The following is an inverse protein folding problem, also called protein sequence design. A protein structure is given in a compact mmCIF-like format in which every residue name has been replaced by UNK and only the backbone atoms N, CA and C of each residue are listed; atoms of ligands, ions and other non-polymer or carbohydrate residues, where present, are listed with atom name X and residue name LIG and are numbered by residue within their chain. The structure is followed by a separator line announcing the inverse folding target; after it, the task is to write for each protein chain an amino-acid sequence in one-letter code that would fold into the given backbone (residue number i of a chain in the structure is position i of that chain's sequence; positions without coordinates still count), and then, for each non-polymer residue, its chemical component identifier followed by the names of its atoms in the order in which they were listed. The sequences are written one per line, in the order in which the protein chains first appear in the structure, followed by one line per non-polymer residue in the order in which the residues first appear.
data_IF_978898288624
#
_entry.id   IF_978898288624
#
_cell.length_a   1.000
_cell.length_b   1.000
_cell.length_c   1.000
_cell.angle_alpha   90.00
_cell.angle_beta   90.00
_cell.angle_gamma   90.00
#
_symmetry.space_group_name_H-M   'P 1'
#
loop_
_entity.id
_entity.type
_entity.pdbx_description
1 polymer ?
#
# COMPACT_ATOMS: atom_id res chain seq x y z
N UNK A 1 -63.91 -50.42 48.80
CA UNK A 1 -62.11 -49.90 48.52
C UNK A 1 -61.71 -49.74 46.77
N UNK A 2 -62.52 -49.96 45.89
CA UNK A 2 -62.11 -49.99 44.46
C UNK A 2 -61.52 -48.42 43.90
N UNK A 3 -62.06 -47.47 44.49
CA UNK A 3 -62.45 -45.94 44.11
C UNK A 3 -61.08 -45.29 44.48
N UNK A 4 -60.19 -45.96 45.41
CA UNK A 4 -58.84 -45.86 45.70
C UNK A 4 -57.68 -45.72 44.76
N UNK A 5 -58.22 -47.36 44.17
CA UNK A 5 -57.03 -47.55 43.33
C UNK A 5 -57.28 -46.78 42.31
N UNK A 6 -58.19 -46.65 41.16
CA UNK A 6 -58.85 -45.64 40.20
C UNK A 6 -58.11 -44.56 39.69
N UNK A 7 -58.25 -43.33 40.81
CA UNK A 7 -57.92 -42.46 41.40
C UNK A 7 -56.02 -42.17 41.14
N UNK A 8 -55.42 -43.37 41.71
CA UNK A 8 -53.89 -43.01 42.04
C UNK A 8 -53.62 -43.91 40.45
N UNK A 9 -54.10 -44.56 39.63
CA UNK A 9 -54.14 -44.77 37.97
C UNK A 9 -54.12 -43.79 37.11
N UNK A 10 -55.33 -43.16 37.27
CA UNK A 10 -55.86 -41.73 36.48
C UNK A 10 -54.67 -40.71 36.83
N UNK A 11 -54.23 -40.07 37.82
CA UNK A 11 -53.27 -39.57 38.88
C UNK A 11 -51.87 -39.41 38.13
N UNK A 12 -51.10 -40.95 38.00
CA UNK A 12 -50.66 -41.23 37.06
C UNK A 12 -50.34 -41.09 36.07
N UNK A 13 -51.34 -41.41 35.03
CA UNK A 13 -51.36 -41.12 33.46
C UNK A 13 -51.25 -39.59 33.31
N UNK A 14 -52.07 -38.57 33.82
CA UNK A 14 -51.64 -37.07 34.13
C UNK A 14 -50.49 -36.69 34.25
N UNK A 15 -49.68 -37.13 34.86
CA UNK A 15 -48.40 -36.64 35.15
C UNK A 15 -47.55 -36.83 33.82
N UNK A 16 -47.64 -38.74 33.98
CA UNK A 16 -46.83 -38.80 32.55
C UNK A 16 -47.25 -38.40 31.20
N UNK A 17 -48.19 -37.74 30.73
CA UNK A 17 -48.51 -36.73 29.86
C UNK A 17 -48.52 -36.02 29.93
N UNK A 18 -48.31 -34.86 31.06
CA UNK A 18 -47.71 -33.91 31.87
C UNK A 18 -46.23 -33.77 31.11
N UNK A 19 -45.80 -34.75 31.48
CA UNK A 19 -44.31 -34.47 31.31
C UNK A 19 -43.43 -35.39 29.75
N UNK A 20 -44.35 -35.77 29.08
CA UNK A 20 -44.25 -35.99 27.75
C UNK A 20 -44.84 -34.74 27.24
N UNK A 21 -45.57 -33.89 27.40
CA UNK A 21 -45.77 -32.60 26.74
C UNK A 21 -44.45 -31.57 27.01
N UNK A 22 -44.00 -31.76 28.30
CA UNK A 22 -42.79 -31.25 28.37
C UNK A 22 -41.67 -31.21 28.11
N UNK A 23 -41.45 -32.42 28.10
CA UNK A 23 -40.17 -32.98 26.90
C UNK A 23 -40.59 -32.46 25.37
N UNK A 24 -41.58 -32.66 25.16
CA UNK A 24 -41.43 -32.50 23.24
C UNK A 24 -41.43 -31.18 23.30
N UNK A 25 -41.74 -30.03 24.18
CA UNK A 25 -42.15 -28.85 23.80
C UNK A 25 -39.94 -28.39 23.85
N UNK A 26 -39.70 -28.99 25.30
CA UNK A 26 -37.69 -28.24 25.56
C UNK A 26 -37.10 -28.84 24.14
N UNK A 27 -37.58 -30.35 23.08
CA UNK A 27 -37.12 -30.55 22.37
C UNK A 27 -37.09 -29.52 20.72
N UNK A 28 -38.51 -29.09 20.79
CA UNK A 28 -38.89 -27.89 19.76
C UNK A 28 -38.14 -26.95 20.04
N UNK A 29 -37.79 -26.30 21.18
CA UNK A 29 -37.13 -25.37 21.84
C UNK A 29 -35.49 -25.55 21.12
N UNK A 30 -34.66 -26.79 22.20
CA UNK A 30 -33.63 -26.97 21.65
C UNK A 30 -33.21 -26.96 20.10
N UNK A 31 -34.13 -27.24 19.03
CA UNK A 31 -34.32 -27.92 17.50
C UNK A 31 -34.02 -26.26 17.07
N UNK A 32 -35.33 -25.37 17.46
CA UNK A 32 -35.03 -23.77 17.06
C UNK A 32 -34.16 -23.39 17.18
N UNK A 33 -33.27 -23.55 18.67
CA UNK A 33 -31.88 -23.17 19.27
C UNK A 33 -30.33 -23.24 18.12
N UNK A 34 -30.99 -24.48 17.39
CA UNK A 34 -29.76 -25.07 16.59
C UNK A 34 -30.09 -23.99 15.60
N UNK A 35 -31.25 -24.07 15.03
CA UNK A 35 -31.51 -23.61 13.99
C UNK A 35 -30.79 -22.11 13.78
N UNK A 36 -31.29 -21.75 14.66
CA UNK A 36 -30.97 -20.17 14.57
C UNK A 36 -29.52 -19.68 14.85
N UNK A 37 -28.60 -20.54 15.98
CA UNK A 37 -26.98 -20.76 15.44
C UNK A 37 -26.86 -21.17 14.51
N UNK A 38 -26.98 -21.76 13.68
CA UNK A 38 -26.37 -22.29 12.31
C UNK A 38 -26.73 -20.93 11.12
N UNK A 39 -27.81 -20.39 11.34
CA UNK A 39 -28.33 -19.33 11.01
C UNK A 39 -27.36 -18.26 10.86
N UNK A 40 -26.90 -17.98 11.96
CA UNK A 40 -26.01 -16.86 13.02
C UNK A 40 -24.64 -17.23 11.84
N UNK A 41 -24.32 -18.32 12.39
CA UNK A 41 -22.56 -19.06 12.03
C UNK A 41 -22.62 -18.73 10.09
N UNK A 42 -24.02 -18.81 9.51
CA UNK A 42 -23.87 -18.86 7.94
C UNK A 42 -23.79 -17.13 7.81
N UNK A 43 -24.15 -16.38 8.90
CA UNK A 43 -24.35 -15.23 8.15
C UNK A 43 -22.99 -14.82 8.56
N UNK A 44 -22.72 -15.07 9.80
CA UNK A 44 -21.09 -14.61 10.07
C UNK A 44 -20.15 -14.98 9.52
N UNK A 45 -20.30 -15.84 8.71
CA UNK A 45 -19.12 -16.35 7.65
C UNK A 45 -19.13 -15.71 6.14
N UNK A 46 -20.73 -15.35 5.67
CA UNK A 46 -20.75 -14.60 4.55
C UNK A 46 -20.04 -13.08 4.81
N UNK A 47 -20.49 -12.41 6.37
CA UNK A 47 -19.61 -11.61 6.69
C UNK A 47 -18.45 -11.42 6.55
N UNK A 48 -17.57 -12.63 6.65
CA UNK A 48 -16.49 -12.55 6.98
C UNK A 48 -15.85 -12.70 5.44
N UNK A 49 -16.12 -13.07 4.92
CA UNK A 49 -15.68 -13.02 3.10
C UNK A 49 -16.37 -11.81 2.61
N UNK A 50 -17.38 -11.17 2.89
CA UNK A 50 -17.07 -9.94 2.14
C UNK A 50 -16.31 -8.74 2.75
N UNK A 51 -16.35 -8.92 4.39
CA UNK A 51 -14.93 -7.90 4.91
C UNK A 51 -13.97 -8.17 4.65
N UNK A 52 -13.46 -9.92 4.30
CA UNK A 52 -12.13 -9.51 3.48
C UNK A 52 -11.75 -9.27 2.08
N UNK A 53 -13.16 -9.28 1.04
CA UNK A 53 -12.95 -8.76 -0.31
C UNK A 53 -12.65 -7.19 0.07
N UNK A 54 -13.58 -6.41 1.17
CA UNK A 54 -13.23 -4.71 1.44
C UNK A 54 -12.07 -4.50 2.12
N UNK A 55 -11.45 -4.98 2.05
CA UNK A 55 -10.03 -4.94 2.91
C UNK A 55 -8.77 -4.89 1.58
N UNK A 56 -9.11 -6.21 0.86
CA UNK A 56 -8.75 -6.31 -0.40
C UNK A 56 -8.71 -4.76 -1.31
N UNK A 57 -10.13 -4.21 -1.28
CA UNK A 57 -9.85 -3.37 -2.33
C UNK A 57 -9.91 -2.16 -1.58
N UNK A 58 -9.62 -1.87 -0.43
CA UNK A 58 -9.29 -0.88 0.73
C UNK A 58 -7.34 -0.96 0.60
N UNK A 59 -6.83 -1.61 0.80
CA UNK A 59 -5.60 -1.99 0.13
C UNK A 59 -4.99 -1.81 -1.24
N UNK A 60 -5.88 -2.21 -2.29
CA UNK A 60 -5.98 -1.50 -3.45
C UNK A 60 -6.07 -0.08 -3.47
N UNK A 61 -6.82 0.73 -3.17
CA UNK A 61 -6.96 1.77 -3.34
C UNK A 61 -6.07 2.96 -2.71
N UNK A 62 -5.47 2.26 -1.05
CA UNK A 62 -4.53 2.92 -0.30
C UNK A 62 -3.24 2.78 -0.99
N UNK A 63 -3.09 1.83 -2.23
CA UNK A 63 -1.81 2.03 -2.99
C UNK A 63 -1.63 2.77 -3.86
N UNK A 64 -2.40 2.89 -4.71
CA UNK A 64 -2.91 3.83 -5.92
C UNK A 64 -2.76 5.44 -5.37
N UNK A 65 -3.45 5.69 -4.29
CA UNK A 65 -3.68 6.91 -3.53
C UNK A 65 -2.12 7.52 -3.08
N UNK A 66 -1.13 6.27 -2.53
CA UNK A 66 -0.08 6.55 -2.21
C UNK A 66 1.10 7.06 -3.63
N UNK A 67 0.89 6.14 -4.34
CA UNK A 67 1.40 5.89 -5.36
C UNK A 67 1.34 7.50 -6.25
N UNK A 68 0.04 8.08 -6.50
CA UNK A 68 -0.42 8.89 -6.61
C UNK A 68 0.03 10.64 -5.90
N UNK A 69 0.12 9.90 -4.66
CA UNK A 69 0.71 11.30 -4.28
C UNK A 69 1.99 11.81 -4.03
N UNK A 70 3.23 10.35 -4.34
CA UNK A 70 4.11 10.92 -4.54
C UNK A 70 4.48 11.21 -5.89
N UNK A 71 4.03 11.58 -6.12
CA UNK A 71 4.24 11.72 -8.10
C UNK A 71 3.37 12.94 -8.17
N UNK A 72 2.08 13.30 -7.07
CA UNK A 72 2.30 14.81 -7.33
C UNK A 72 2.99 15.60 -6.70
N UNK A 73 4.07 14.94 -5.66
CA UNK A 73 5.11 15.61 -4.93
C UNK A 73 6.38 15.57 -5.79
N UNK A 74 6.45 14.51 -6.80
CA UNK A 74 7.37 15.00 -7.82
C UNK A 74 7.30 15.85 -8.73
N UNK A 75 6.42 15.95 -8.95
CA UNK A 75 5.34 17.10 -10.24
C UNK A 75 5.54 18.65 -9.99
N UNK A 76 5.52 18.81 -8.38
CA UNK A 76 5.71 20.20 -7.36
C UNK A 76 7.14 20.67 -7.75
N UNK A 77 7.91 19.52 -7.07
CA UNK A 77 9.62 19.62 -7.38
C UNK A 77 9.80 19.75 -9.51
N UNK A 78 9.10 19.02 -9.84
CA UNK A 78 9.80 19.50 -11.48
C UNK A 78 9.47 20.99 -11.94
N UNK A 79 8.13 20.76 -11.86
CA UNK A 79 7.51 22.88 -12.01
C UNK A 79 8.76 23.67 -11.74
N UNK A 80 9.44 23.64 -10.72
CA UNK A 80 10.74 24.30 -10.16
C UNK A 80 11.81 24.08 -11.40
N UNK A 81 12.04 23.00 -12.51
CA UNK A 81 12.88 23.51 -13.59
C UNK A 81 11.86 23.90 -14.61
N UNK A 82 10.40 23.76 -14.84
CA UNK A 82 10.14 23.98 -15.88
C UNK A 82 10.08 25.78 -15.95
N UNK A 83 9.94 26.65 -14.46
CA UNK A 83 9.81 28.15 -14.35
C UNK A 83 11.19 28.56 -14.16
N UNK A 84 12.30 27.59 -13.61
CA UNK A 84 13.18 28.30 -13.65
C UNK A 84 14.36 27.16 -14.46
N UNK A 85 14.39 27.26 -15.29
CA UNK A 85 15.11 26.14 -16.65
C UNK A 85 16.88 26.12 -16.38
N UNK A 86 17.03 27.73 -15.68
CA UNK A 86 18.84 27.84 -15.05
C UNK A 86 19.02 27.08 -14.04
N UNK A 87 18.08 25.75 -13.74
CA UNK A 87 18.19 24.76 -12.47
C UNK A 87 18.98 23.46 -13.12
N UNK A 88 18.26 23.38 -14.18
CA UNK A 88 18.49 21.90 -14.65
C UNK A 88 19.88 21.60 -14.68
N UNK A 89 21.23 22.38 -15.05
CA UNK A 89 22.08 21.64 -14.89
C UNK A 89 23.01 21.44 -14.34
N UNK A 90 22.31 21.94 -13.41
CA UNK A 90 22.91 21.48 -11.70
C UNK A 90 22.14 20.18 -11.36
N UNK A 91 21.37 19.97 -11.96
CA UNK A 91 20.77 18.86 -10.80
C UNK A 91 20.68 17.46 -11.70
N UNK A 92 21.06 17.69 -13.43
CA UNK A 92 20.86 16.29 -14.15
C UNK A 92 22.27 16.91 -15.24
N UNK A 93 22.71 17.86 -15.14
CA UNK A 93 24.22 17.81 -15.93
C UNK A 93 25.58 17.46 -15.14
N UNK A 94 25.36 17.50 -13.78
CA UNK A 94 26.46 17.76 -13.17
C UNK A 94 27.22 19.23 -13.26
N UNK A 95 26.54 20.13 -13.71
CA UNK A 95 27.02 21.42 -12.98
C UNK A 95 27.77 21.47 -11.94
N UNK A 96 28.89 22.46 -11.96
CA UNK A 96 29.10 22.58 -10.36
C UNK A 96 28.37 23.77 -9.65
N UNK A 97 28.13 23.57 -8.32
CA UNK A 97 27.38 24.58 -7.41
C UNK A 97 28.07 25.96 -7.27
N UNK A 98 27.37 26.60 -7.42
CA UNK A 98 28.62 28.28 -7.52
C UNK A 98 28.78 28.51 -5.68
N UNK A 99 29.60 28.54 -5.47
CA UNK A 99 30.41 28.74 -3.62
C UNK A 99 29.75 29.96 -3.01
N UNK A 100 29.19 30.88 -3.58
CA UNK A 100 28.46 31.71 -2.57
C UNK A 100 27.25 32.52 -3.90
N UNK A 101 26.35 33.29 -3.23
CA UNK A 101 25.17 33.74 -3.72
C UNK A 101 23.71 33.49 -3.33
N UNK A 102 22.93 34.10 -4.57
CA UNK A 102 21.09 33.88 -3.88
C UNK A 102 20.97 32.22 -5.04
N UNK A 103 21.89 31.90 -6.38
CA UNK A 103 21.59 30.68 -7.08
C UNK A 103 22.37 29.66 -5.99
N UNK A 104 23.54 29.71 -5.09
CA UNK A 104 23.47 28.69 -4.23
C UNK A 104 22.24 28.42 -3.43
N UNK A 105 21.63 29.41 -3.22
CA UNK A 105 20.27 28.84 -1.76
C UNK A 105 19.32 28.79 -2.55
N UNK A 106 18.85 29.19 -3.77
CA UNK A 106 17.93 28.37 -5.03
C UNK A 106 18.03 26.86 -4.82
N UNK A 107 19.31 26.41 -5.23
CA UNK A 107 19.70 25.22 -5.67
C UNK A 107 19.86 24.27 -4.51
N UNK A 108 20.21 24.87 -3.29
CA UNK A 108 20.15 23.46 -1.65
C UNK A 108 18.34 23.65 -1.86
N UNK A 109 17.93 24.84 -1.27
CA UNK A 109 16.61 24.35 -0.88
C UNK A 109 15.65 23.58 -2.22
N UNK A 110 16.25 23.75 -3.55
CA UNK A 110 15.26 22.56 -4.46
C UNK A 110 16.19 21.36 -4.36
N UNK A 111 17.05 20.98 -3.90
CA UNK A 111 17.89 20.31 -3.46
C UNK A 111 17.20 19.24 -2.10
N UNK A 112 16.72 20.14 -1.23
CA UNK A 112 16.25 19.65 -0.07
C UNK A 112 14.77 19.03 -0.48
N UNK A 113 13.96 19.62 -1.49
CA UNK A 113 12.81 19.85 -1.83
C UNK A 113 12.91 18.09 -2.15
N UNK A 114 14.02 18.17 -3.15
CA UNK A 114 13.71 16.83 -3.92
C UNK A 114 14.32 15.93 -3.35
N UNK A 115 15.19 15.90 -2.29
CA UNK A 115 15.34 15.17 -1.29
C UNK A 115 13.99 14.16 -0.35
N UNK A 116 13.40 15.14 0.37
CA UNK A 116 12.09 14.67 0.87
C UNK A 116 11.19 14.38 -0.41
N UNK A 117 11.03 14.33 -1.60
CA UNK A 117 9.99 13.59 -2.36
C UNK A 117 10.62 12.20 -2.22
N UNK A 118 12.22 12.26 -2.79
CA UNK A 118 12.78 10.89 -3.04
C UNK A 118 12.79 9.99 -1.49
N UNK A 119 13.04 10.56 -0.52
CA UNK A 119 13.12 9.46 0.30
C UNK A 119 11.43 9.43 1.15
N UNK A 120 10.37 10.26 0.91
CA UNK A 120 9.16 10.28 1.06
C UNK A 120 8.80 8.92 0.32
N UNK A 121 9.47 8.62 -1.00
CA UNK A 121 8.85 7.61 -1.56
C UNK A 121 9.50 6.31 -1.51
N UNK A 122 10.55 6.18 -0.95
CA UNK A 122 11.28 5.07 -0.30
C UNK A 122 10.63 4.78 0.59
N UNK A 123 10.31 5.43 1.90
CA UNK A 123 8.96 5.18 3.01
C UNK A 123 8.06 4.64 2.71
N UNK A 124 7.46 5.54 1.46
CA UNK A 124 5.85 4.81 1.34
C UNK A 124 6.15 3.23 0.46
N UNK A 125 7.26 3.21 -0.27
CA UNK A 125 7.37 1.58 -0.66
C UNK A 125 7.72 0.58 0.28
N UNK A 126 8.05 1.11 1.53
CA UNK A 126 8.35 0.01 2.80
C UNK A 126 6.83 -0.07 3.52
N UNK A 127 6.40 1.08 3.84
CA UNK A 127 5.50 0.96 4.61
C UNK A 127 3.88 0.59 4.05
N UNK A 128 3.79 0.56 2.92
CA UNK A 128 2.43 0.34 2.04
C UNK A 128 2.57 -0.98 0.85
N UNK A 129 2.48 -2.17 1.31
CA UNK A 129 2.64 -3.32 0.67
C UNK A 129 1.73 -2.92 -0.97
N UNK A 130 0.97 -2.69 -0.59
CA UNK A 130 -0.22 -2.17 -1.87
C UNK A 130 0.45 -1.36 -3.12
N UNK A 131 1.70 -0.27 -2.57
CA UNK A 131 2.23 0.64 -3.79
C UNK A 131 3.59 -0.16 -3.73
N UNK A 132 3.99 -0.94 -3.48
CA UNK A 132 5.56 -1.64 -3.56
C UNK A 132 6.06 -1.87 -5.13
N UNK A 133 4.65 -2.45 -5.95
CA UNK A 133 5.34 -2.84 -7.64
C UNK A 133 5.19 -1.19 -8.07
N UNK A 134 4.02 -0.21 -7.45
CA UNK A 134 4.06 0.91 -8.42
C UNK A 134 5.18 1.75 -8.17
N UNK A 135 5.99 1.90 -6.96
CA UNK A 135 6.88 2.45 -6.28
C UNK A 135 8.82 1.58 -6.62
N UNK A 136 8.52 0.62 -7.31
CA UNK A 136 9.81 -0.44 -8.00
C UNK A 136 10.54 0.96 -8.62
N UNK A 137 10.17 1.45 -9.77
CA UNK A 137 11.01 2.29 -10.34
C UNK A 137 11.67 3.20 -10.42
N UNK A 138 10.75 3.69 -8.36
CA UNK A 138 10.98 5.46 -7.73
C UNK A 138 12.31 4.83 -6.73
N UNK A 139 12.73 3.66 -6.51
CA UNK A 139 14.27 3.18 -5.85
C UNK A 139 15.23 3.41 -6.62
N UNK A 140 14.86 2.69 -8.11
CA UNK A 140 16.04 3.03 -9.23
C UNK A 140 16.46 4.70 -9.55
N UNK A 141 15.33 5.23 -9.69
CA UNK A 141 15.45 6.73 -9.70
C UNK A 141 15.80 7.55 -8.24
N UNK A 142 15.94 7.28 -7.26
CA UNK A 142 16.35 7.53 -6.35
C UNK A 142 17.75 7.35 -5.82
N UNK A 143 18.15 6.12 -6.17
CA UNK A 143 19.37 5.14 -6.21
C UNK A 143 20.32 6.47 -7.28
N UNK A 144 19.64 6.30 -8.58
CA UNK A 144 20.73 7.14 -9.55
C UNK A 144 20.55 8.74 -9.29
N UNK A 145 19.46 9.33 -8.73
CA UNK A 145 19.81 10.64 -8.39
C UNK A 145 20.81 10.82 -6.91
N UNK A 146 21.04 9.94 -6.44
CA UNK A 146 21.46 10.07 -4.95
C UNK A 146 23.42 10.18 -5.46
N UNK A 147 23.52 9.11 -6.69
CA UNK A 147 24.10 8.56 -7.38
C UNK A 147 25.29 9.72 -7.87
N UNK A 148 24.49 10.84 -8.89
CA UNK A 148 24.68 11.42 -10.08
C UNK A 148 24.51 12.99 -9.65
N UNK A 149 23.56 13.69 -8.80
CA UNK A 149 22.98 14.85 -8.27
C UNK A 149 24.09 15.55 -7.33
N UNK A 150 24.77 16.58 -7.98
CA UNK A 150 25.96 17.09 -7.01
C UNK A 150 25.07 18.05 -5.48
N UNK A 151 24.29 18.77 -6.13
CA UNK A 151 23.36 19.22 -5.07
C UNK A 151 22.44 18.13 -4.07
N UNK A 152 22.43 17.40 -4.41
CA UNK A 152 21.11 16.41 -3.22
C UNK A 152 22.28 15.77 -2.67
N UNK A 153 23.70 15.17 -3.19
CA UNK A 153 24.90 14.76 -2.22
C UNK A 153 25.36 16.02 -1.42
N UNK A 154 25.24 17.20 -1.82
CA UNK A 154 26.00 18.37 -0.93
C UNK A 154 25.09 18.49 0.17
N UNK A 155 23.48 18.41 0.17
CA UNK A 155 22.49 18.54 1.09
C UNK A 155 22.57 17.37 2.11
N UNK A 156 22.54 15.97 1.46
CA UNK A 156 22.45 15.48 2.34
C UNK A 156 24.41 14.97 3.46
N UNK A 157 25.21 15.47 2.87
CA UNK A 157 26.43 15.54 3.43
C UNK A 157 26.11 16.92 4.78
N UNK A 158 25.61 17.75 4.25
CA UNK A 158 25.87 18.88 5.00
C UNK A 158 24.14 18.51 6.04
N UNK A 159 23.46 17.49 6.36
CA UNK A 159 22.30 17.41 6.97
C UNK A 159 22.58 15.79 7.46
N UNK A 160 23.33 15.14 7.94
CA UNK A 160 23.42 14.11 8.18
C UNK A 160 21.93 13.75 9.33
N UNK A 161 21.84 12.49 8.73
CA UNK A 161 20.16 11.66 9.41
C UNK A 161 18.95 12.42 9.13
N UNK A 162 19.02 13.17 8.14
CA UNK A 162 17.50 14.10 7.80
C UNK A 162 16.58 13.30 7.06
N UNK A 163 17.28 12.59 5.98
CA UNK A 163 17.00 11.00 4.46
C UNK A 163 17.43 10.17 5.21
N UNK A 164 17.31 9.19 6.31
CA UNK A 164 17.87 8.11 6.46
C UNK A 164 17.41 7.22 5.56
N UNK A 165 16.36 7.08 4.51
CA UNK A 165 16.17 6.49 3.54
C UNK A 165 17.17 6.46 2.47
N UNK A 166 17.35 7.55 1.99
CA UNK A 166 18.10 8.18 1.08
C UNK A 166 19.48 7.77 1.47
N UNK A 167 20.29 7.76 2.47
CA UNK A 167 21.54 7.76 2.97
C UNK A 167 21.68 5.98 3.18
N UNK A 168 20.69 5.36 2.95
CA UNK A 168 20.33 3.96 2.63
C UNK A 168 20.97 3.41 1.03
N UNK A 169 21.20 4.36 0.41
CA UNK A 169 21.24 4.25 -0.92
C UNK A 169 22.40 4.95 -1.95
N UNK A 170 22.80 5.54 -0.99
CA UNK A 170 24.61 6.39 -1.00
C UNK A 170 25.83 5.20 -0.95
N UNK A 171 26.21 4.56 -1.94
CA UNK A 171 27.41 3.98 -2.02
C UNK A 171 28.20 4.17 -0.72
N UNK A 172 28.95 3.71 0.07
CA UNK A 172 29.75 3.73 1.01
C UNK A 172 30.95 4.61 0.71
N UNK A 173 31.74 5.62 1.06
CA UNK A 173 32.43 5.80 1.03
C UNK A 173 33.47 4.41 0.82
N UNK A 174 34.39 4.07 -0.16
CA UNK A 174 34.73 2.98 -0.25
C UNK A 174 35.93 3.12 0.05
N UNK A 175 36.38 2.03 0.89
CA UNK A 175 37.73 1.40 1.24
C UNK A 175 38.12 0.13 0.60
N UNK A 176 38.42 0.20 -0.89
CA UNK A 176 39.04 -0.17 -1.69
C UNK A 176 38.96 0.12 -3.40
N UNK A 177 39.85 0.27 -4.27
CA UNK A 177 39.88 0.57 -5.46
C UNK A 177 39.85 -1.10 -6.16
N UNK A 178 38.81 -1.49 -6.80
CA UNK A 178 39.09 -2.05 -7.69
C UNK A 178 38.50 -2.04 -8.90
N UNK A 179 39.71 -1.61 -9.69
CA UNK A 179 39.49 -1.51 -10.91
C UNK A 179 38.75 -2.14 -12.39
N UNK A 180 37.86 -1.56 -12.71
CA UNK A 180 37.22 -2.27 -14.35
C UNK A 180 36.41 -1.06 -15.39
N UNK A 181 37.32 0.06 -15.77
CA UNK A 181 36.75 1.04 -16.72
C UNK A 181 36.44 -0.14 -17.73
N UNK A 182 34.80 0.07 -17.93
CA UNK A 182 34.01 -0.42 -19.55
C UNK A 182 33.98 1.10 -19.88
N UNK A 183 33.69 1.37 -21.23
CA UNK A 183 32.85 2.61 -21.66
C UNK A 183 31.46 2.51 -21.37
N UNK A 184 30.97 3.44 -20.03
CA UNK A 184 29.92 3.65 -19.92
C UNK A 184 28.53 4.09 -21.40
N UNK A 185 28.03 3.40 -21.85
CA UNK A 185 27.30 4.06 -23.06
C UNK A 185 26.16 4.32 -21.98
N UNK A 186 26.30 6.07 -22.60
CA UNK A 186 25.03 6.51 -22.78
C UNK A 186 23.77 6.01 -22.50
N UNK A 187 23.10 5.94 -20.76
CA UNK A 187 21.79 5.26 -20.93
C UNK A 187 20.66 6.12 -22.14
N UNK A 188 19.91 5.27 -22.56
CA UNK A 188 18.99 5.51 -23.17
C UNK A 188 17.94 6.05 -22.29
N UNK A 189 17.19 7.08 -23.06
CA UNK A 189 16.07 7.84 -21.78
C UNK A 189 14.81 6.66 -22.01
N UNK A 190 14.55 6.58 -20.30
CA UNK A 190 13.40 5.69 -19.56
C UNK A 190 12.73 5.92 -20.21
N UNK A 191 11.78 7.26 -20.99
CA UNK A 191 10.64 7.52 -21.72
C UNK A 191 11.01 7.55 -23.34
N UNK A 192 10.60 6.27 -23.47
CA UNK A 192 10.41 5.92 -25.11
C UNK A 192 9.96 4.85 -25.24
N UNK A 193 8.72 4.74 -24.95
CA UNK A 193 7.66 3.72 -26.55
C UNK A 193 6.65 3.37 -25.78
N UNK A 194 5.62 4.36 -24.89
CA UNK A 194 3.81 4.28 -24.85
C UNK A 194 3.46 4.00 -26.70
N UNK A 195 3.57 3.13 -27.28
CA UNK A 195 2.49 2.76 -28.55
C UNK A 195 2.03 1.64 -28.51
N UNK A 196 1.19 0.89 -27.91
CA UNK A 196 0.41 -0.01 -28.04
C UNK A 196 -1.45 0.63 -27.73
N UNK A 197 -2.18 0.91 -28.77
CA UNK A 197 -3.45 1.00 -28.02
C UNK A 197 -3.99 -0.44 -27.89
N UNK A 198 -4.40 -0.65 -26.72
CA UNK A 198 -5.47 -1.64 -26.13
C UNK A 198 -6.99 -1.80 -27.20
N UNK A 199 -7.17 -2.68 -28.18
CA UNK A 199 -8.25 -2.84 -28.73
C UNK A 199 -9.56 -3.03 -27.76
N UNK A 200 -10.29 -2.45 -27.39
CA UNK A 200 -11.47 -3.00 -26.66
C UNK A 200 -12.19 -3.99 -27.81
N UNK A 201 -12.49 -5.38 -27.50
CA UNK A 201 -13.16 -5.86 -27.88
C UNK A 201 -14.93 -5.54 -27.13
N UNK A 202 -15.14 -5.13 -27.98
CA UNK A 202 -16.50 -4.97 -27.94
C UNK A 202 -17.54 -6.11 -28.91
N UNK A 203 -18.22 -6.99 -27.44
CA UNK A 203 -19.09 -7.79 -27.77
C UNK A 203 -20.46 -7.87 -28.50
N UNK A 204 -20.93 -7.74 -29.77
CA UNK A 204 -22.39 -7.59 -30.16
C UNK A 204 -22.84 -8.77 -29.31
N UNK A 205 -23.95 -7.85 -28.72
CA UNK A 205 -25.57 -8.46 -28.72
C UNK A 205 -25.76 -9.32 -29.44
N UNK A 206 -25.93 -10.72 -29.20
CA UNK A 206 -27.52 -11.17 -29.96
C UNK A 206 -28.29 -11.44 -29.63
N UNK A 207 -29.84 -10.98 -30.47
CA UNK A 207 -31.09 -10.79 -30.56
C UNK A 207 -31.00 -12.53 -30.02
#
# INVERSE_FOLDING_TARGET
METSGFAVEVGGLIVAVGGLVVAVCGLVVAVCGLVTTMVAIRYAARQSTAAAEQVRISNGIAGVTTTQGVFNLLHQTLRLFVEHPELYPYFYEAKPIPPKGKDRARIHMTAEMLADVLSSALQMSRQVPSAKDGLTPWVMYATHMVATCLPLQEVMKRHPGWWPHLESLSPLPDGSPSAETGPVTPARPLFGTLSAPVRQAVQPSAD
#
